data_IF_764007423859
#
_entry.id   IF_764007423859
#
_cell.length_a   1.000
_cell.length_b   1.000
_cell.length_c   1.000
_cell.angle_alpha   90.00
_cell.angle_beta   90.00
_cell.angle_gamma   90.00
#
_symmetry.space_group_name_H-M   'P 1'
#
loop_
_entity.id
_entity.type
_entity.pdbx_description
1 polymer ?
#
# COMPACT_ATOMS: atom_id res chain seq x y z
N UNK A 1 18.97 -21.42 13.81
CA UNK A 1 18.53 -20.31 13.43
C UNK A 1 17.33 -19.52 14.08
N UNK A 2 17.96 -18.36 14.35
CA UNK A 2 17.38 -17.27 14.85
C UNK A 2 15.96 -16.65 15.10
N UNK A 3 14.74 -17.44 15.58
CA UNK A 3 13.10 -17.24 15.25
C UNK A 3 12.59 -15.85 15.67
N UNK A 4 13.80 -15.24 16.51
CA UNK A 4 13.72 -13.68 16.92
C UNK A 4 14.19 -12.55 15.71
N UNK A 5 15.11 -13.12 15.24
CA UNK A 5 15.78 -12.21 13.70
C UNK A 5 14.55 -12.01 12.76
N UNK A 6 14.49 -13.02 12.31
CA UNK A 6 13.40 -12.96 11.61
C UNK A 6 11.75 -12.29 11.77
N UNK A 7 11.44 -12.57 13.18
CA UNK A 7 10.33 -12.00 13.58
C UNK A 7 10.29 -10.10 14.09
N UNK A 8 11.79 -9.66 14.23
CA UNK A 8 12.19 -8.69 13.85
C UNK A 8 12.07 -7.57 12.31
N UNK A 9 12.29 -8.95 11.53
CA UNK A 9 12.59 -8.75 10.22
C UNK A 9 11.20 -7.85 9.43
N UNK A 10 10.46 -9.10 9.67
CA UNK A 10 8.91 -9.00 9.55
C UNK A 10 8.32 -7.52 10.17
N UNK A 11 8.99 -7.52 11.26
CA UNK A 11 7.97 -6.08 12.09
C UNK A 11 8.56 -4.88 11.29
N UNK A 12 10.05 -4.97 11.12
CA UNK A 12 10.56 -3.59 10.42
C UNK A 12 10.12 -3.73 8.85
N UNK A 13 9.84 -4.69 8.47
CA UNK A 13 8.72 -4.93 6.93
C UNK A 13 8.10 -4.47 6.88
N UNK A 14 7.08 -4.36 7.90
CA UNK A 14 5.29 -3.90 8.04
C UNK A 14 5.64 -2.31 8.27
N UNK A 15 6.46 -2.17 9.62
CA UNK A 15 6.69 -0.69 9.78
C UNK A 15 6.74 -0.02 8.84
N UNK A 16 8.21 -0.21 8.00
CA UNK A 16 8.73 0.68 7.10
C UNK A 16 7.05 0.67 5.81
N UNK A 17 6.46 -0.34 5.35
CA UNK A 17 5.17 0.24 4.59
C UNK A 17 4.46 0.56 5.13
N UNK A 18 3.45 0.55 6.49
CA UNK A 18 2.76 1.13 6.86
C UNK A 18 3.13 2.25 7.00
N UNK A 19 4.52 3.01 8.09
CA UNK A 19 5.41 4.67 6.82
C UNK A 19 4.92 4.89 5.92
N UNK A 20 5.20 4.20 4.46
CA UNK A 20 4.76 4.33 2.93
C UNK A 20 3.78 4.93 2.78
N UNK A 21 2.19 3.62 3.65
CA UNK A 21 1.17 4.18 2.98
C UNK A 21 0.78 5.40 4.34
N UNK A 22 1.07 6.05 5.22
CA UNK A 22 0.86 7.30 5.70
C UNK A 22 1.71 8.39 4.86
N UNK A 23 2.37 8.15 4.82
CA UNK A 23 2.64 8.86 3.59
C UNK A 23 2.01 9.42 1.99
N UNK A 24 1.45 8.37 1.41
CA UNK A 24 0.58 8.46 0.77
C UNK A 24 -0.77 9.00 0.98
N UNK A 25 -0.99 8.36 2.43
CA UNK A 25 -2.20 8.96 2.56
C UNK A 25 -1.92 10.83 2.50
N UNK A 26 -1.07 10.93 3.40
CA UNK A 26 -0.91 12.12 4.15
C UNK A 26 -0.33 12.97 2.66
N UNK A 27 0.14 12.82 1.58
CA UNK A 27 0.11 12.81 -0.13
C UNK A 27 -1.30 13.48 -0.19
N UNK A 28 -2.40 12.59 -0.28
CA UNK A 28 -3.61 12.27 -0.71
C UNK A 28 -4.48 13.44 -0.12
N UNK A 29 -3.95 14.16 1.22
CA UNK A 29 -4.40 15.33 1.76
C UNK A 29 -4.14 16.62 1.40
N UNK A 30 -2.58 16.55 1.22
CA UNK A 30 -1.45 17.88 1.08
C UNK A 30 -0.73 17.37 0.12
N UNK A 31 -1.36 17.37 -1.29
CA UNK A 31 -1.02 17.22 -2.75
C UNK A 31 0.09 18.17 -2.93
N UNK A 32 1.79 17.54 -2.71
CA UNK A 32 2.75 18.69 -3.04
C UNK A 32 2.32 18.46 -4.64
N UNK A 33 3.11 19.75 -5.62
CA UNK A 33 3.25 19.67 -6.89
C UNK A 33 3.73 19.01 -7.75
N UNK A 34 4.37 17.71 -7.15
CA UNK A 34 5.48 17.14 -8.15
C UNK A 34 4.40 15.13 -7.40
N UNK A 35 3.23 15.33 -7.01
CA UNK A 35 2.68 14.13 -6.60
C UNK A 35 1.15 14.42 -7.05
N UNK A 36 1.35 13.41 -8.19
CA UNK A 36 0.00 13.72 -9.25
C UNK A 36 -0.81 12.48 -8.95
N UNK A 37 -2.30 12.02 -8.93
CA UNK A 37 -3.21 11.30 -8.41
C UNK A 37 -2.23 9.94 -9.03
N UNK A 38 -1.83 9.81 -10.29
CA UNK A 38 -1.61 8.85 -11.17
C UNK A 38 -0.18 8.42 -10.56
N UNK A 39 0.72 9.18 -9.86
CA UNK A 39 1.48 8.97 -9.08
C UNK A 39 1.18 8.00 -7.77
N UNK A 40 0.18 8.57 -7.03
CA UNK A 40 -0.20 8.31 -5.59
C UNK A 40 -1.30 6.57 -5.87
N UNK A 41 -1.57 6.37 -6.99
CA UNK A 41 -2.47 5.47 -7.39
C UNK A 41 -1.13 4.44 -8.10
N UNK A 42 -0.11 4.92 -8.66
CA UNK A 42 1.19 3.67 -8.87
C UNK A 42 1.52 3.09 -7.43
N UNK A 43 2.33 4.50 -6.90
CA UNK A 43 3.01 3.84 -5.33
C UNK A 43 1.68 3.06 -4.29
N UNK A 44 0.47 3.69 -4.15
CA UNK A 44 -0.59 2.65 -3.39
C UNK A 44 -0.58 1.41 -4.07
N UNK A 45 -0.25 0.94 -5.44
CA UNK A 45 -0.30 -0.43 -6.19
C UNK A 45 1.10 -1.19 -5.18
N UNK A 46 1.95 -0.64 -5.29
CA UNK A 46 3.38 -0.88 -5.18
C UNK A 46 3.43 -1.41 -3.64
N UNK A 47 2.87 -0.41 -2.68
CA UNK A 47 3.17 -0.70 -1.00
C UNK A 47 2.18 -1.85 -1.17
N UNK A 48 0.92 -1.82 -2.06
CA UNK A 48 -0.32 -2.98 -1.63
C UNK A 48 0.40 -4.50 -2.04
N UNK A 49 1.51 -4.42 -2.89
CA UNK A 49 2.20 -5.63 -3.17
C UNK A 49 3.04 -6.20 -2.28
N UNK A 50 3.73 -5.20 -2.16
CA UNK A 50 4.57 -5.49 -1.06
C UNK A 50 4.19 -5.82 0.53
N UNK A 51 2.82 -5.42 0.66
CA UNK A 51 2.37 -5.71 2.36
C UNK A 51 1.63 -6.98 1.83
N UNK A 52 1.40 -7.63 0.59
CA UNK A 52 0.96 -9.41 0.28
C UNK A 52 1.57 -9.69 0.07
N UNK A 53 2.65 -9.77 -0.19
CA UNK A 53 3.92 -10.53 -0.15
C UNK A 53 4.57 -10.57 1.31
N UNK A 54 4.64 -9.47 2.70
CA UNK A 54 4.33 -9.60 3.59
C UNK A 54 3.79 -10.42 4.71
N UNK A 55 2.56 -10.43 3.96
CA UNK A 55 1.20 -11.63 4.59
C UNK A 55 2.08 -13.04 3.90
N UNK A 56 1.96 -12.88 3.11
CA UNK A 56 2.50 -14.36 2.33
C UNK A 56 3.64 -15.01 3.29
N UNK A 57 4.80 -14.60 3.48
CA UNK A 57 6.07 -14.81 4.01
C UNK A 57 5.72 -14.77 5.47
N UNK A 58 5.04 -13.96 6.46
CA UNK A 58 4.40 -14.00 7.50
C UNK A 58 3.84 -15.52 7.96
N UNK A 59 3.06 -15.42 6.75
CA UNK A 59 1.78 -16.75 7.23
C UNK A 59 3.03 -18.10 6.91
N UNK A 60 3.88 -18.45 6.00
CA UNK A 60 4.48 -19.26 6.12
C UNK A 60 5.88 -19.48 6.71
N UNK A 61 5.80 -17.89 7.68
CA UNK A 61 6.92 -18.22 8.72
C UNK A 61 5.91 -18.65 9.84
N UNK A 62 4.64 -19.19 9.95
CA UNK A 62 4.13 -19.22 11.37
C UNK A 62 3.82 -18.04 12.19
N UNK A 63 3.57 -16.46 11.57
CA UNK A 63 3.36 -15.20 12.17
C UNK A 63 2.28 -14.89 11.71
N UNK A 64 0.83 -15.21 12.33
CA UNK A 64 -0.23 -14.74 11.81
C UNK A 64 -0.17 -13.25 12.32
N UNK A 65 0.15 -12.61 13.46
CA UNK A 65 -0.27 -12.13 13.98
C UNK A 65 0.31 -10.65 12.74
N UNK A 66 1.63 -10.89 12.57
CA UNK A 66 2.30 -10.11 11.12
C UNK A 66 1.14 -9.92 9.87
N UNK A 67 1.45 -11.12 9.72
CA UNK A 67 0.17 -11.25 8.50
C UNK A 67 -0.95 -10.38 8.53
N UNK A 68 -1.93 -10.68 10.02
CA UNK A 68 -3.36 -9.90 10.32
C UNK A 68 -2.97 -8.47 10.05
N UNK A 69 -1.80 -7.46 10.47
CA UNK A 69 -1.54 -6.27 10.60
C UNK A 69 -1.13 -5.97 8.96
N UNK A 70 -0.54 -6.75 8.27
CA UNK A 70 0.11 -6.35 6.85
C UNK A 70 -1.29 -6.20 6.25
N UNK A 71 -2.21 -7.32 6.53
CA UNK A 71 -3.18 -7.85 5.73
C UNK A 71 -4.62 -6.65 5.82
N UNK A 72 -4.37 -5.55 7.36
CA UNK A 72 -5.35 -4.97 7.37
C UNK A 72 -4.34 -3.36 6.67
N UNK A 73 -3.31 -3.20 6.78
CA UNK A 73 -2.34 -2.42 6.05
C UNK A 73 -3.08 -1.78 4.57
N UNK A 74 -2.66 -3.72 3.91
CA UNK A 74 -2.85 -3.46 2.61
C UNK A 74 -4.75 -3.38 2.02
N UNK A 75 -5.34 -3.76 2.76
CA UNK A 75 -6.86 -2.91 2.65
C UNK A 75 -7.07 -1.43 2.42
N UNK A 76 -6.24 -0.91 3.83
CA UNK A 76 -6.48 0.87 3.93
C UNK A 76 -5.07 1.52 2.39
N UNK A 77 -4.18 0.74 1.75
CA UNK A 77 -3.09 0.78 0.86
C UNK A 77 -4.32 0.48 -0.35
N UNK A 78 -5.50 -0.39 -0.03
CA UNK A 78 -6.10 -0.83 -1.73
C UNK A 78 -6.99 0.31 -1.52
N UNK A 79 -8.06 0.73 -0.63
CA UNK A 79 -9.02 1.76 -0.64
C UNK A 79 -8.61 3.06 -0.97
N UNK A 80 -7.31 3.69 -0.86
CA UNK A 80 -6.38 5.07 -1.52
C UNK A 80 -6.18 4.88 -2.84
N UNK A 81 -5.87 3.67 -3.34
CA UNK A 81 -5.54 3.44 -4.68
C UNK A 81 -6.64 3.30 -5.65
N UNK A 82 -8.15 2.66 -5.14
CA UNK A 82 -9.30 2.99 -5.90
C UNK A 82 -9.78 4.92 -5.57
N UNK A 83 -9.53 5.28 -4.63
CA UNK A 83 -10.21 6.74 -4.27
C UNK A 83 -9.22 7.58 -5.34
N UNK A 84 -7.71 7.30 -5.29
CA UNK A 84 -6.93 8.21 -6.24
C UNK A 84 -7.43 8.04 -7.81
N UNK A 85 -7.41 6.54 -8.47
CA UNK A 85 -8.33 6.55 -9.55
C UNK A 85 -9.38 7.02 -9.74
N UNK A 86 -10.30 7.36 -8.74
CA UNK A 86 -11.54 7.98 -8.94
C UNK A 86 -11.84 9.69 -9.33
N UNK A 87 -10.34 9.67 -8.44
CA UNK A 87 -10.08 11.70 -9.16
C UNK A 87 -9.22 11.21 -10.24
N UNK A 88 -9.20 10.87 -11.04
CA UNK A 88 -8.82 10.80 -12.42
C UNK A 88 -9.49 11.62 -13.46
N UNK A 89 -9.15 11.90 -14.42
CA UNK A 89 -10.53 12.45 -15.01
C UNK A 89 -10.93 11.52 -16.01
N UNK A 90 -11.99 11.10 -16.52
CA UNK A 90 -12.60 10.10 -17.19
C UNK A 90 -11.97 10.79 -18.67
N UNK A 91 -11.41 10.06 -19.50
CA UNK A 91 -11.62 10.63 -20.65
C UNK A 91 -12.96 10.66 -21.43
N UNK A 92 -13.84 11.64 -21.39
CA UNK A 92 -14.66 11.51 -22.75
C UNK A 92 -14.40 10.86 -23.34
N UNK A 93 -14.78 9.76 -24.31
CA UNK A 93 -15.47 9.43 -25.52
C UNK A 93 -16.15 10.39 -26.09
N UNK A 94 -14.94 10.95 -27.12
CA UNK A 94 -16.02 11.85 -27.67
C UNK A 94 -16.61 10.91 -28.50
N UNK A 95 -17.33 10.42 -29.01
CA UNK A 95 -18.76 9.82 -29.76
C UNK A 95 -18.85 10.80 -30.41
N UNK A 96 -18.39 11.06 -31.62
CA UNK A 96 -18.21 11.88 -33.06
C UNK A 96 -19.79 10.95 -33.79
N UNK A 97 -20.68 11.92 -33.31
CA UNK A 97 -22.26 11.83 -33.88
C UNK A 97 -21.91 11.23 -36.00
#
# INVERSE_FOLDING_TARGET
MDQTKQTDEFAAALKRLSDRASELKFASFFPAATFTPKKQEAEAMKVGYELIQLVEAANAAGRPEISAKALKSAKVVRDMSLKARAQMPKRKRKTSA
#
